data_IF_601699061402
#
_entry.id   IF_601699061402
#
_cell.length_a   1.000
_cell.length_b   1.000
_cell.length_c   1.000
_cell.angle_alpha   90.00
_cell.angle_beta   90.00
_cell.angle_gamma   90.00
#
_symmetry.space_group_name_H-M   'P 1'
#
loop_
_entity.id
_entity.type
_entity.pdbx_description
1 polymer ?
#
# COMPACT_ATOMS: atom_id res chain seq x y z
N UNK A 1 13.65 9.55 7.84
CA UNK A 1 12.63 8.11 8.17
C UNK A 1 10.91 8.68 7.25
N UNK A 2 11.29 9.94 6.43
CA UNK A 2 9.84 10.38 6.04
C UNK A 2 10.16 10.84 4.00
N UNK A 3 11.29 10.75 3.94
CA UNK A 3 11.53 11.11 2.45
C UNK A 3 10.22 10.59 1.85
N UNK A 4 10.00 9.21 1.77
CA UNK A 4 9.15 8.81 0.74
C UNK A 4 7.60 9.36 0.71
N UNK A 5 7.26 9.54 2.43
CA UNK A 5 6.05 10.23 2.65
C UNK A 5 5.72 11.96 2.04
N UNK A 6 7.52 12.81 2.35
CA UNK A 6 7.26 14.26 2.05
C UNK A 6 7.04 14.00 0.58
N UNK A 7 7.71 12.90 -0.28
CA UNK A 7 7.89 13.23 -2.13
C UNK A 7 6.29 12.69 -2.51
N UNK A 8 5.69 11.85 -1.73
CA UNK A 8 4.35 11.67 -1.92
C UNK A 8 3.22 12.67 -1.50
N UNK A 9 3.83 13.60 -0.86
CA UNK A 9 3.07 14.72 -0.34
C UNK A 9 3.37 16.03 -1.45
N UNK A 10 4.49 16.11 -2.50
CA UNK A 10 4.70 17.04 -3.38
C UNK A 10 4.17 16.58 -4.62
N UNK A 11 3.78 15.35 -4.99
CA UNK A 11 3.48 14.27 -5.88
C UNK A 11 2.28 14.73 -5.99
N UNK A 12 1.41 14.90 -4.55
CA UNK A 12 -0.31 14.62 -4.56
C UNK A 12 -0.50 16.68 -4.95
N UNK A 13 0.18 17.38 -4.18
CA UNK A 13 0.29 18.58 -4.65
C UNK A 13 0.18 18.87 -5.94
N UNK A 14 1.37 18.53 -6.44
CA UNK A 14 1.41 19.29 -8.13
C UNK A 14 0.45 18.29 -9.32
N UNK A 15 0.05 17.22 -8.76
CA UNK A 15 -0.95 16.43 -9.83
C UNK A 15 -2.71 16.69 -9.07
N UNK A 16 -2.30 17.18 -8.21
CA UNK A 16 -3.71 17.28 -7.81
C UNK A 16 -4.48 16.15 -7.53
N UNK A 17 -3.84 14.77 -7.00
CA UNK A 17 -4.35 14.01 -7.07
C UNK A 17 -3.47 13.16 -6.02
N UNK A 18 -4.50 12.55 -4.50
CA UNK A 18 -3.69 11.94 -3.56
C UNK A 18 -4.33 10.79 -3.55
N UNK A 19 -3.40 10.14 -3.17
CA UNK A 19 -3.01 8.56 -3.08
C UNK A 19 -3.25 7.62 -1.79
N UNK A 20 -4.33 7.94 -0.92
CA UNK A 20 -4.02 7.57 0.51
C UNK A 20 -4.45 5.99 1.13
N UNK A 21 -3.74 5.60 1.45
CA UNK A 21 -4.05 4.09 2.43
C UNK A 21 -4.44 4.84 4.25
N UNK A 22 -5.95 4.04 4.19
CA UNK A 22 -6.51 4.35 5.37
C UNK A 22 -8.07 3.07 5.48
N UNK A 23 -8.43 3.07 6.21
CA UNK A 23 -9.50 2.10 6.43
C UNK A 23 -10.29 3.44 6.20
N UNK A 24 -11.81 2.62 5.20
CA UNK A 24 -13.07 2.93 4.92
C UNK A 24 -13.86 3.84 6.10
N UNK A 25 -14.58 4.81 5.99
CA UNK A 25 -14.85 5.55 6.66
C UNK A 25 -14.33 6.00 7.88
N UNK A 26 -12.97 6.30 7.73
CA UNK A 26 -12.16 7.41 8.75
C UNK A 26 -11.91 8.79 7.96
N UNK A 27 -11.78 9.65 8.89
CA UNK A 27 -11.61 11.06 8.09
C UNK A 27 -9.97 11.63 8.62
N UNK A 28 -8.83 10.47 8.05
CA UNK A 28 -7.89 10.96 8.57
C UNK A 28 -6.97 9.39 7.77
N UNK A 29 -6.22 9.53 6.88
CA UNK A 29 -5.18 8.91 6.45
C UNK A 29 -3.81 8.01 7.28
N UNK A 30 -3.82 6.65 6.97
CA UNK A 30 -2.69 6.18 7.91
C UNK A 30 -1.06 6.33 6.85
N UNK A 31 -1.62 6.50 5.75
CA UNK A 31 -0.28 6.39 4.93
C UNK A 31 -0.69 7.18 3.75
N UNK A 32 0.33 7.96 3.15
CA UNK A 32 0.16 8.88 2.03
C UNK A 32 1.08 7.92 0.54
N UNK A 33 0.33 7.86 -0.31
CA UNK A 33 1.28 6.59 -1.03
C UNK A 33 1.73 7.51 -2.26
N UNK A 34 2.82 7.27 -2.27
CA UNK A 34 3.70 8.10 -4.25
C UNK A 34 4.10 6.72 -5.37
N UNK A 35 4.17 7.63 -6.10
CA UNK A 35 4.22 6.90 -7.51
C UNK A 35 5.29 5.46 -7.39
N UNK A 36 6.26 5.84 -6.62
CA UNK A 36 7.24 4.57 -6.17
C UNK A 36 7.06 3.22 -5.13
N UNK A 37 5.49 3.89 -4.31
CA UNK A 37 5.18 2.92 -3.81
C UNK A 37 4.50 1.21 -4.33
N UNK A 38 4.76 0.41 -3.74
CA UNK A 38 4.90 -1.21 -4.02
C UNK A 38 2.66 -1.62 -3.49
N UNK A 39 2.59 -2.19 -5.03
CA UNK A 39 1.20 -2.81 -4.79
C UNK A 39 1.61 -4.37 -4.17
N UNK A 40 0.42 -4.40 -3.78
CA UNK A 40 0.89 -6.14 -3.26
C UNK A 40 1.58 -7.43 -4.48
N UNK A 41 1.36 -7.07 -5.92
CA UNK A 41 1.54 -7.82 -7.11
C UNK A 41 3.33 -7.58 -7.02
N UNK A 42 3.71 -6.56 -6.30
CA UNK A 42 5.24 -6.36 -6.01
C UNK A 42 5.82 -5.04 -7.14
N UNK A 43 5.07 -4.89 -7.85
CA UNK A 43 5.21 -3.61 -8.71
C UNK A 43 4.60 -2.44 -8.06
N UNK A 44 5.41 -1.36 -8.85
CA UNK A 44 4.78 0.09 -8.29
C UNK A 44 3.89 0.51 -8.54
N UNK A 45 3.08 1.42 -8.26
CA UNK A 45 1.76 2.61 -8.67
C UNK A 45 1.85 3.10 -10.01
N UNK A 46 3.56 3.44 -10.32
CA UNK A 46 3.76 4.16 -12.09
C UNK A 46 3.91 2.95 -12.78
N UNK A 47 3.98 1.88 -12.65
CA UNK A 47 3.74 0.54 -13.31
C UNK A 47 2.33 0.30 -13.54
N UNK A 48 1.31 0.93 -12.66
CA UNK A 48 0.10 0.68 -13.13
C UNK A 48 -0.90 1.53 -13.75
N UNK A 49 -2.25 1.49 -14.67
CA UNK A 49 -2.47 2.09 -15.14
C UNK A 49 -2.82 3.73 -14.78
N UNK A 50 -2.55 4.28 -15.19
CA UNK A 50 -2.91 6.12 -14.65
C UNK A 50 -4.54 6.02 -13.99
N UNK A 51 -4.23 6.99 -13.32
CA UNK A 51 -6.16 7.37 -12.65
C UNK A 51 -6.15 8.16 -13.39
N UNK A 52 -7.74 8.16 -14.28
CA UNK A 52 -8.16 9.10 -15.08
C UNK A 52 -9.63 9.27 -14.48
N UNK A 53 -9.71 9.34 -13.22
CA UNK A 53 -11.20 10.12 -12.92
C UNK A 53 -12.44 8.84 -12.73
N UNK A 54 -12.26 8.16 -13.24
CA UNK A 54 -13.81 7.07 -13.68
C UNK A 54 -13.59 5.35 -13.39
N UNK A 55 -11.89 4.93 -12.86
CA UNK A 55 -11.90 3.63 -12.66
C UNK A 55 -10.68 4.16 -11.09
N UNK A 56 -11.15 3.15 -10.19
CA UNK A 56 -10.27 3.42 -8.93
C UNK A 56 -9.28 1.86 -9.24
N UNK A 57 -9.69 1.07 -10.36
CA UNK A 57 -9.46 0.00 -10.19
C UNK A 57 -7.98 0.05 -11.72
N UNK A 58 -6.55 0.66 -10.93
CA UNK A 58 -5.99 0.67 -11.32
C UNK A 58 -5.33 -0.71 -12.00
N UNK A 59 -5.11 -1.25 -12.90
CA UNK A 59 -4.41 -2.63 -13.65
C UNK A 59 -3.19 -2.50 -13.74
N UNK A 60 -2.20 -3.24 -13.03
CA UNK A 60 -0.63 -3.34 -13.64
C UNK A 60 -0.87 -3.25 -15.04
N UNK A 61 0.39 -2.77 -15.41
CA UNK A 61 0.80 -2.97 -16.63
C UNK A 61 1.85 -4.22 -17.49
N UNK A 62 2.54 -4.37 -16.52
CA UNK A 62 4.01 -5.40 -16.39
C UNK A 62 3.20 -6.48 -16.71
N UNK A 63 4.14 -6.97 -17.95
CA UNK A 63 3.83 -8.46 -18.49
C UNK A 63 3.70 -9.44 -17.47
N UNK A 64 2.68 -10.38 -18.39
CA UNK A 64 1.98 -11.48 -17.12
C UNK A 64 1.38 -11.16 -15.42
N UNK A 65 1.43 -10.12 -15.20
CA UNK A 65 0.51 -9.81 -13.88
C UNK A 65 -0.74 -9.72 -14.23
N UNK A 66 -0.90 -10.73 -12.44
CA UNK A 66 -2.68 -10.86 -12.85
C UNK A 66 -3.97 -9.75 -11.70
N UNK A 67 -2.78 -8.95 -11.37
CA UNK A 67 -3.62 -8.26 -10.65
C UNK A 67 -4.33 -7.13 -10.90
N UNK A 68 -5.67 -6.51 -10.66
CA UNK A 68 -6.85 -5.90 -10.99
C UNK A 68 -6.70 -4.60 -11.12
N UNK A 69 -6.18 -4.24 -9.69
CA UNK A 69 -6.16 -3.19 -9.01
C UNK A 69 -5.18 -2.72 -8.39
N UNK A 70 -4.57 -1.22 -7.76
CA UNK A 70 -3.99 -1.22 -6.97
C UNK A 70 -4.06 -1.12 -5.61
N UNK A 71 -3.40 -2.12 -4.83
CA UNK A 71 -3.16 -2.62 -3.71
C UNK A 71 -2.24 -2.50 -2.73
N UNK A 72 -2.13 -1.26 -2.17
CA UNK A 72 -0.94 -0.74 -1.63
C UNK A 72 -0.23 -1.85 -0.64
N UNK A 73 0.82 -1.95 -0.29
CA UNK A 73 1.63 -3.26 0.74
C UNK A 73 2.77 -2.59 1.13
N UNK A 74 2.76 -2.66 1.97
CA UNK A 74 4.15 -1.69 3.13
C UNK A 74 5.01 -2.81 2.58
N UNK A 75 6.28 -2.12 1.98
CA UNK A 75 7.75 -2.65 1.30
C UNK A 75 9.06 -2.18 2.46
N UNK A 76 8.78 -1.42 3.55
CA UNK A 76 9.22 -1.53 4.38
C UNK A 76 9.30 -1.10 5.78
N UNK A 77 9.79 -1.63 7.14
CA UNK A 77 9.63 -1.89 8.61
C UNK A 77 8.90 -0.98 9.41
N UNK A 78 9.48 0.28 8.67
CA UNK A 78 8.88 1.61 9.28
C UNK A 78 7.69 1.90 8.91
N UNK A 79 7.17 1.62 8.00
CA UNK A 79 5.78 1.79 7.16
C UNK A 79 5.01 0.71 8.33
N UNK A 80 5.12 0.09 8.69
CA UNK A 80 4.38 -1.02 9.80
C UNK A 80 4.85 -0.66 11.35
N UNK A 81 5.69 0.59 11.63
CA UNK A 81 6.00 0.74 13.04
C UNK A 81 7.35 -0.22 13.71
N UNK A 82 7.82 -1.22 12.69
CA UNK A 82 8.55 -2.13 13.02
C UNK A 82 9.90 -1.81 12.79
N UNK A 83 9.94 -0.35 13.03
CA UNK A 83 11.50 0.30 12.43
C UNK A 83 12.63 0.10 13.51
N UNK A 84 12.44 -0.84 14.70
CA UNK A 84 13.66 -1.13 14.82
C UNK A 84 14.37 -2.32 14.34
N UNK A 85 13.91 -2.87 13.26
CA UNK A 85 14.17 -4.12 12.43
C UNK A 85 15.34 -3.76 11.93
N UNK A 86 15.51 -2.20 11.47
CA UNK A 86 16.43 -1.93 10.77
C UNK A 86 17.64 -1.68 11.85
N UNK A 87 17.81 -0.98 12.81
CA UNK A 87 18.95 -1.62 13.98
C UNK A 87 19.23 -2.90 13.88
N UNK A 88 19.04 -3.93 13.67
CA UNK A 88 19.69 -5.41 13.67
C UNK A 88 20.90 -5.81 12.82
N UNK A 89 21.89 -6.08 13.40
CA UNK A 89 23.12 -6.53 12.58
C UNK A 89 22.36 -7.90 11.54
N UNK A 90 22.55 -7.28 10.78
CA UNK A 90 22.52 -8.14 9.33
C UNK A 90 20.88 -7.83 8.47
N UNK A 91 20.82 -6.77 9.16
CA UNK A 91 19.66 -6.68 8.53
C UNK A 91 19.54 -6.15 7.48
N UNK A 92 18.73 -6.83 5.88
CA UNK A 92 18.77 -6.40 4.77
C UNK A 92 17.45 -6.15 4.28
N UNK A 93 17.14 -4.38 4.13
CA UNK A 93 15.64 -3.98 3.85
C UNK A 93 15.38 -4.32 1.97
N UNK A 94 16.14 -4.99 1.41
CA UNK A 94 16.03 -5.47 -0.18
C UNK A 94 14.93 -6.79 0.51
N UNK A 95 15.43 -7.13 1.49
CA UNK A 95 15.05 -8.62 1.43
C UNK A 95 13.55 -8.61 2.56
N UNK A 96 13.15 -7.63 2.83
CA UNK A 96 12.20 -7.48 3.91
C UNK A 96 10.87 -7.18 3.06
N UNK A 97 9.60 -8.29 3.58
CA UNK A 97 8.47 -8.25 2.97
C UNK A 97 7.45 -8.58 3.53
N UNK A 98 6.09 -7.70 3.93
CA UNK A 98 4.67 -7.88 4.61
C UNK A 98 4.43 -9.16 4.55
N UNK A 99 4.29 -9.85 6.05
CA UNK A 99 4.34 -11.12 6.46
C UNK A 99 2.60 -11.24 6.47
N UNK A 100 1.63 -12.33 6.02
CA UNK A 100 0.91 -12.76 6.56
C UNK A 100 0.69 -14.15 8.20
N UNK A 101 -0.45 -13.81 8.42
CA UNK A 101 -0.48 -14.85 9.72
C UNK A 101 -0.16 -16.44 9.45
N UNK A 102 -0.03 -16.49 8.37
CA UNK A 102 0.59 -18.22 7.55
C UNK A 102 1.97 -18.04 7.73
N UNK A 103 2.55 -16.74 8.34
CA UNK A 103 4.18 -16.66 7.88
C UNK A 103 4.73 -16.54 6.92
N UNK A 104 4.53 -16.85 5.64
CA UNK A 104 4.63 -16.31 4.01
C UNK A 104 4.56 -14.79 4.25
N UNK A 105 5.45 -14.13 3.42
CA UNK A 105 5.37 -12.76 2.37
C UNK A 105 4.11 -12.92 1.31
N UNK A 106 4.01 -11.77 1.40
CA UNK A 106 2.59 -11.23 0.56
C UNK A 106 3.04 -11.13 -0.62
N UNK A 107 4.58 -11.94 -1.40
CA UNK A 107 4.93 -12.15 -2.65
C UNK A 107 4.35 -13.54 -2.97
N UNK A 108 4.08 -14.39 -2.15
CA UNK A 108 4.07 -15.71 -2.25
C UNK A 108 2.23 -16.00 -1.91
N UNK A 109 1.48 -14.63 -2.11
CA UNK A 109 -0.22 -15.04 -2.25
C UNK A 109 -0.14 -14.53 -3.81
N UNK A 110 -1.19 -14.98 -4.16
CA UNK A 110 -1.30 -14.32 -5.81
C UNK A 110 -2.42 -12.77 -5.42
N UNK A 111 -1.98 -12.12 -6.67
CA UNK A 111 -2.46 -10.41 -6.08
C UNK A 111 -3.93 -10.05 -6.41
N UNK A 112 -4.76 -11.15 -6.87
CA UNK A 112 -6.34 -10.97 -6.89
C UNK A 112 -6.86 -11.36 -5.98
N UNK A 113 -6.83 -12.39 -4.89
CA UNK A 113 -7.47 -13.23 -4.76
C UNK A 113 -6.76 -13.36 -2.91
N UNK A 114 -5.86 -12.79 -2.91
CA UNK A 114 -4.54 -12.80 -1.94
C UNK A 114 -4.88 -14.31 -1.09
N UNK A 115 -4.61 -15.57 -2.05
CA UNK A 115 -4.66 -16.82 -1.84
C UNK A 115 -3.32 -17.04 -1.91
N UNK A 116 -2.87 -17.70 -0.37
CA UNK A 116 -1.42 -18.57 -0.53
C UNK A 116 -0.87 -19.51 -0.88
N UNK A 117 -0.07 -19.22 -1.95
CA UNK A 117 0.67 -19.94 -3.00
C UNK A 117 0.79 -21.68 -2.41
N UNK A 118 1.68 -21.49 -0.97
CA UNK A 118 2.70 -22.79 -0.26
C UNK A 118 1.77 -23.32 0.45
N UNK A 119 0.63 -22.77 1.22
CA UNK A 119 -0.33 -23.61 2.08
C UNK A 119 -1.73 -23.26 2.16
N UNK A 120 -2.46 -23.59 2.38
CA UNK A 120 -4.34 -23.41 2.54
C UNK A 120 -4.62 -22.64 2.82
N UNK A 121 -3.75 -20.93 2.94
CA UNK A 121 -4.63 -19.60 3.80
C UNK A 121 -5.34 -19.12 2.59
N UNK A 122 -6.49 -19.01 2.84
CA UNK A 122 -7.09 -18.49 1.57
C UNK A 122 -7.48 -16.70 1.47
N UNK A 123 -6.62 -16.21 2.12
CA UNK A 123 -6.43 -14.84 1.81
C UNK A 123 -5.01 -14.31 3.23
N UNK A 124 -4.87 -12.89 2.39
CA UNK A 124 -3.62 -12.26 3.06
C UNK A 124 -4.30 -12.02 4.46
N UNK A 125 -3.68 -11.95 5.57
CA UNK A 125 -4.04 -11.52 6.82
C UNK A 125 -2.93 -10.91 6.99
N UNK A 126 -2.61 -9.48 7.64
CA UNK A 126 -1.51 -9.60 7.94
C UNK A 126 -1.08 -9.92 9.46
N UNK A 127 0.06 -10.08 9.53
CA UNK A 127 0.69 -10.51 11.38
C UNK A 127 1.42 -9.21 11.51
N UNK A 128 0.88 -8.29 10.88
CA UNK A 128 1.48 -6.76 11.64
C UNK A 128 0.65 -5.68 11.41
N UNK A 129 0.34 -4.69 12.22
CA UNK A 129 -0.76 -3.85 12.36
C UNK A 129 -0.19 -1.98 11.77
N UNK A 130 -1.25 -1.53 10.91
CA UNK A 130 -0.62 -0.16 11.05
C UNK A 130 -0.46 -0.05 11.80
N UNK A 131 0.80 1.21 12.09
CA UNK A 131 1.54 1.86 12.87
C UNK A 131 0.58 3.50 13.06
N UNK A 132 -0.29 4.00 12.13
CA UNK A 132 -0.82 4.70 12.60
C UNK A 132 -2.68 4.96 13.40
N UNK A 133 -3.15 3.58 13.07
CA UNK A 133 -4.17 3.47 13.74
C UNK A 133 -4.60 1.93 14.24
N UNK A 134 -3.31 1.35 14.36
CA UNK A 134 -3.14 -0.36 15.46
C UNK A 134 -4.19 -1.34 14.47
N UNK A 135 -4.67 -1.39 13.45
CA UNK A 135 -5.63 -2.34 12.33
C UNK A 135 -4.98 -3.09 11.52
N UNK A 136 -5.10 -4.40 11.21
CA UNK A 136 -4.75 -4.96 10.10
C UNK A 136 -4.80 -4.33 8.72
N UNK A 137 -3.84 -4.88 8.10
CA UNK A 137 -3.42 -4.45 6.33
C UNK A 137 -5.08 -4.98 5.79
N UNK A 138 -5.76 -5.80 5.91
CA UNK A 138 -6.52 -6.32 5.02
C UNK A 138 -8.29 -5.04 5.33
N UNK A 139 -8.19 -4.53 6.48
CA UNK A 139 -8.83 -3.26 6.94
C UNK A 139 -8.91 -2.22 6.00
N UNK A 140 -7.69 -2.06 5.18
CA UNK A 140 -7.42 -0.65 4.70
C UNK A 140 -8.18 -1.12 2.97
N UNK A 141 -8.05 0.29 2.44
CA UNK A 141 -7.89 0.34 0.95
C UNK A 141 -7.30 1.62 0.91
N UNK A 142 -6.87 1.58 -0.36
CA UNK A 142 -6.21 2.80 -1.27
C UNK A 142 -7.20 3.31 -1.91
N UNK A 143 -6.99 4.60 -1.88
CA UNK A 143 -8.36 6.26 -2.57
C UNK A 143 -7.51 6.63 -3.24
N UNK A 144 -8.18 6.95 -4.09
CA UNK A 144 -7.61 7.98 -5.56
C UNK A 144 -8.70 9.35 -5.08
N UNK A 145 -8.37 10.15 -4.91
CA UNK A 145 -8.90 11.41 -4.72
C UNK A 145 -8.40 12.55 -5.33
N UNK A 146 -9.27 13.91 -6.01
CA UNK A 146 -8.76 14.77 -5.92
C UNK A 146 -8.79 15.76 -4.88
N UNK A 147 -8.13 16.84 -5.10
CA UNK A 147 -8.45 17.95 -3.81
C UNK A 147 -10.26 17.93 -3.40
N UNK A 148 -10.23 18.56 -4.39
CA UNK A 148 -11.63 19.13 -4.50
C UNK A 148 -12.64 17.99 -3.99
N UNK A 149 -12.50 16.73 -4.19
CA UNK A 149 -13.34 15.84 -3.56
C UNK A 149 -12.55 14.98 -2.05
N UNK A 150 -11.44 15.54 -1.56
CA UNK A 150 -11.12 15.61 -0.62
C UNK A 150 -11.97 16.69 0.80
N UNK A 151 -11.62 17.69 -0.10
CA UNK A 151 -12.53 18.93 0.43
C UNK A 151 -13.93 19.15 1.31
N UNK A 152 -14.59 18.11 -0.40
CA UNK A 152 -16.06 17.64 0.33
C UNK A 152 -16.37 16.89 1.70
N UNK A 153 -15.19 16.17 1.98
CA UNK A 153 -15.31 15.27 2.92
C UNK A 153 -14.15 15.43 3.79
N UNK A 154 -13.76 16.55 3.86
CA UNK A 154 -13.13 17.45 5.05
C UNK A 154 -12.27 16.49 5.24
N UNK A 155 -11.35 16.44 4.35
CA UNK A 155 -10.41 15.62 4.84
C UNK A 155 -9.13 16.52 4.02
N UNK A 156 -8.01 16.40 4.84
CA UNK A 156 -6.78 17.17 4.49
C UNK A 156 -6.60 17.15 2.92
N UNK A 157 -6.11 18.25 2.67
CA UNK A 157 -5.24 18.62 1.00
C UNK A 157 -3.89 18.60 1.19
#
# INVERSE_FOLDING_TARGET
LFQSEIDAAHEAIEKDLYISYRQPGKDFDCYRIGSNEKCFCGHTLSEHVKFTGKVNRLKCQTTSCTCDAFAYVPSRPDEVGEFWLTKRPGFDASTWRAKCKCGHPHDRHEPKHKRCKECSCSNFISNFSCAACNNHWEQHETFFERGSEREQQKLPT
#
